data_IF_898391899225
#
_entry.id   IF_898391899225
#
_cell.length_a   1.000
_cell.length_b   1.000
_cell.length_c   1.000
_cell.angle_alpha   90.00
_cell.angle_beta   90.00
_cell.angle_gamma   90.00
#
_symmetry.space_group_name_H-M   'P 1'
#
loop_
_entity.id
_entity.type
_entity.pdbx_description
1 polymer ?
#
# COMPACT_ATOMS: atom_id res chain seq x y z
N UNK A 1 -21.48 -0.29 6.25
CA UNK A 1 -20.78 0.24 6.96
C UNK A 1 -20.85 1.99 7.95
N UNK A 2 -21.13 2.02 9.07
CA UNK A 2 -21.05 3.27 9.66
C UNK A 2 -20.02 3.71 9.15
N UNK A 3 -19.41 4.94 8.84
CA UNK A 3 -18.24 5.31 9.38
C UNK A 3 -18.35 6.09 10.44
N UNK A 4 -17.22 5.45 11.62
CA UNK A 4 -17.59 5.95 12.85
C UNK A 4 -16.65 7.64 12.67
N UNK A 5 -15.93 7.69 12.01
CA UNK A 5 -14.98 8.96 11.51
C UNK A 5 -15.82 10.28 11.39
N UNK A 6 -15.86 11.12 11.54
CA UNK A 6 -17.32 11.84 10.79
C UNK A 6 -16.01 13.52 10.26
N UNK A 7 -14.63 13.41 10.39
CA UNK A 7 -14.31 14.43 9.87
C UNK A 7 -13.20 13.81 8.73
N UNK A 8 -12.52 13.96 7.74
CA UNK A 8 -11.56 13.88 6.79
C UNK A 8 -10.85 13.16 7.33
N UNK A 9 -9.80 13.98 8.22
CA UNK A 9 -8.60 13.50 8.90
C UNK A 9 -8.80 11.98 10.06
N UNK A 10 -10.21 11.67 10.33
CA UNK A 10 -10.20 10.74 11.28
C UNK A 10 -10.69 9.29 10.18
N UNK A 11 -11.40 9.75 8.71
CA UNK A 11 -11.36 9.05 7.81
C UNK A 11 -10.32 8.47 7.24
N UNK A 12 -9.05 9.36 7.03
CA UNK A 12 -8.01 9.03 6.73
C UNK A 12 -7.37 8.00 7.30
N UNK A 13 -7.07 8.68 8.82
CA UNK A 13 -6.75 7.50 9.75
C UNK A 13 -7.16 5.63 9.76
N UNK A 14 -8.78 6.13 9.78
CA UNK A 14 -9.44 4.97 10.06
C UNK A 14 -9.04 3.81 8.66
N UNK A 15 -9.18 4.65 7.50
CA UNK A 15 -8.78 3.88 6.23
C UNK A 15 -7.20 3.43 6.40
N UNK A 16 -6.59 4.07 6.83
CA UNK A 16 -5.38 3.37 6.59
C UNK A 16 -4.89 2.74 7.29
N UNK A 17 -5.82 2.27 8.95
CA UNK A 17 -5.18 1.43 9.83
C UNK A 17 -6.57 0.28 9.22
N UNK A 18 -7.33 0.28 8.54
CA UNK A 18 -8.25 -0.73 8.52
C UNK A 18 -7.34 -1.60 6.79
N UNK A 19 -6.71 -0.92 6.03
CA UNK A 19 -5.78 -1.46 4.77
C UNK A 19 -4.79 -1.90 5.13
N UNK A 20 -3.82 -1.26 6.44
CA UNK A 20 -2.67 -2.56 7.32
C UNK A 20 -3.18 -3.54 7.90
N UNK A 21 -4.29 -3.31 8.58
CA UNK A 21 -4.81 -4.32 8.87
C UNK A 21 -5.46 -5.81 8.22
N UNK A 22 -6.07 -5.04 7.08
CA UNK A 22 -6.16 -5.95 5.84
C UNK A 22 -5.09 -6.84 5.30
N UNK A 23 -3.92 -6.24 5.21
CA UNK A 23 -2.42 -6.56 4.62
C UNK A 23 -1.74 -7.20 5.54
N UNK A 24 -2.20 -6.87 6.99
CA UNK A 24 -1.65 -8.33 8.10
C UNK A 24 -2.59 -9.28 7.94
N UNK A 25 -3.44 -9.34 7.91
CA UNK A 25 -4.51 -10.54 8.18
C UNK A 25 -4.13 -11.77 6.53
N UNK A 26 -3.81 -10.54 5.59
CA UNK A 26 -3.36 -11.43 4.03
C UNK A 26 -2.27 -11.94 4.85
N UNK A 27 -1.20 -11.27 5.39
CA UNK A 27 0.48 -11.95 5.19
C UNK A 27 0.25 -13.19 6.52
N UNK A 28 -0.69 -12.96 7.46
CA UNK A 28 -0.99 -14.20 8.64
C UNK A 28 -1.48 -15.58 7.60
N UNK A 29 -2.18 -15.53 6.24
CA UNK A 29 -2.77 -16.64 5.97
C UNK A 29 -1.90 -17.60 4.72
N UNK A 30 -1.98 -18.56 4.98
CA UNK A 30 -0.88 -19.65 4.97
C UNK A 30 -1.78 -20.73 3.03
N UNK A 31 -1.54 -20.46 2.51
CA UNK A 31 -2.05 -21.07 0.94
C UNK A 31 -2.15 -22.45 1.19
N UNK A 32 -1.12 -23.27 1.64
CA UNK A 32 -1.07 -24.70 2.35
C UNK A 32 -2.20 -24.90 3.65
N UNK A 33 -2.91 -24.26 3.90
CA UNK A 33 -4.04 -24.72 4.95
C UNK A 33 -5.47 -24.77 3.79
N UNK A 34 -5.48 -24.29 2.63
CA UNK A 34 -6.08 -24.53 1.41
C UNK A 34 -5.74 -25.31 0.03
N UNK A 35 -4.96 -25.84 0.38
CA UNK A 35 -4.31 -26.70 -0.62
C UNK A 35 -4.63 -27.01 -1.93
N UNK A 36 -5.88 -27.69 -2.12
CA UNK A 36 -6.78 -28.22 -3.18
C UNK A 36 -6.82 -27.02 -3.96
N UNK A 37 -7.70 -26.06 -3.25
CA UNK A 37 -8.06 -24.95 -3.92
C UNK A 37 -6.47 -24.24 -4.69
N UNK A 38 -5.53 -23.88 -3.92
CA UNK A 38 -4.48 -23.34 -4.05
C UNK A 38 -3.42 -24.43 -5.04
N UNK A 39 -3.78 -25.28 -5.49
CA UNK A 39 -2.83 -26.25 -5.72
C UNK A 39 -1.21 -26.31 -5.48
N UNK A 40 -0.90 -25.95 -3.99
CA UNK A 40 0.42 -25.84 -3.50
C UNK A 40 0.60 -26.98 -2.76
N UNK A 41 1.87 -27.79 -2.66
CA UNK A 41 2.52 -28.39 -1.23
C UNK A 41 2.82 -27.61 -0.34
N UNK A 42 3.18 -28.07 0.89
CA UNK A 42 3.62 -27.67 2.30
C UNK A 42 5.31 -27.00 2.19
N UNK A 43 5.65 -27.44 1.05
CA UNK A 43 6.56 -26.94 0.83
C UNK A 43 6.97 -26.12 -0.32
N UNK A 44 5.82 -25.27 -0.93
CA UNK A 44 5.76 -24.31 -1.88
C UNK A 44 4.20 -23.04 -1.22
N UNK A 45 4.77 -23.53 -0.03
CA UNK A 45 3.45 -22.92 0.93
C UNK A 45 3.83 -20.89 1.13
N UNK A 46 2.74 -20.44 0.71
CA UNK A 46 3.48 -18.63 0.86
C UNK A 46 1.47 -18.06 1.65
N UNK A 47 1.81 -16.44 1.22
CA UNK A 47 0.71 -15.78 1.69
C UNK A 47 0.10 -14.90 0.52
N UNK A 48 -1.12 -14.61 0.85
CA UNK A 48 -1.62 -13.64 0.28
C UNK A 48 -0.91 -12.67 -0.34
N UNK A 49 0.61 -12.44 -0.85
CA UNK A 49 0.84 -11.75 -1.63
C UNK A 49 0.80 -10.58 -2.29
N UNK A 50 -0.17 -10.98 -3.53
CA UNK A 50 -0.80 -10.21 -4.34
C UNK A 50 -1.62 -8.80 -3.86
N UNK A 51 -3.10 -9.09 -2.78
CA UNK A 51 -3.73 -8.58 -2.65
C UNK A 51 -2.96 -7.65 -1.37
N UNK A 52 -2.05 -8.30 -0.65
CA UNK A 52 -1.53 -7.28 0.21
C UNK A 52 0.07 -6.30 -0.35
N UNK A 53 0.41 -6.90 -1.61
CA UNK A 53 1.14 -6.03 -2.45
C UNK A 53 0.46 -4.73 -3.07
N UNK A 54 -0.91 -4.80 -3.42
CA UNK A 54 -2.11 -3.93 -3.89
C UNK A 54 -2.51 -2.63 -2.73
N UNK A 55 -2.63 -3.53 -1.71
CA UNK A 55 -2.38 -2.36 -0.45
C UNK A 55 -2.02 -1.53 -0.09
N UNK A 56 -0.64 -2.22 0.07
CA UNK A 56 0.60 -1.85 0.32
C UNK A 56 0.97 -0.62 -0.41
N UNK A 57 0.23 -0.64 -1.76
CA UNK A 57 0.66 0.51 -2.79
C UNK A 57 -0.57 1.41 -2.80
N UNK A 58 -1.83 1.19 -2.83
CA UNK A 58 -2.83 1.98 -2.48
C UNK A 58 -2.25 3.08 -0.87
N UNK A 59 -1.41 2.69 0.29
CA UNK A 59 -1.17 3.13 1.36
C UNK A 59 0.02 4.28 0.85
N UNK A 60 0.62 3.64 -0.21
CA UNK A 60 1.77 4.22 -1.05
C UNK A 60 1.10 5.87 -1.92
N UNK A 61 0.17 5.54 -2.50
CA UNK A 61 -0.58 6.57 -3.20
C UNK A 61 -1.60 7.29 -2.41
N UNK A 62 -2.06 6.95 -1.13
CA UNK A 62 -2.78 7.71 -0.18
C UNK A 62 -2.03 8.87 0.25
N UNK A 63 -0.71 8.19 0.80
CA UNK A 63 0.34 9.23 1.01
C UNK A 63 0.93 10.15 0.37
N UNK A 64 1.25 9.66 -0.51
CA UNK A 64 1.57 10.44 -2.05
C UNK A 64 0.51 11.83 -2.21
N UNK A 65 -0.92 11.78 -2.32
CA UNK A 65 -1.36 12.46 -3.04
C UNK A 65 -1.62 13.11 -1.80
N UNK A 66 -1.49 13.56 -0.37
CA UNK A 66 -1.67 13.89 0.41
C UNK A 66 -1.19 14.69 0.53
N UNK A 67 0.40 14.88 -0.18
CA UNK A 67 1.39 15.84 -0.03
C UNK A 67 1.20 16.65 -1.80
N UNK A 68 0.67 16.44 -2.66
CA UNK A 68 0.13 16.54 -3.75
C UNK A 68 0.14 18.19 -3.44
N UNK A 69 0.79 18.94 -4.57
CA UNK A 69 0.51 20.46 -4.92
C UNK A 69 1.36 21.32 -3.79
N UNK A 70 2.23 20.36 -2.67
CA UNK A 70 2.85 21.32 -1.47
C UNK A 70 4.44 21.46 -2.21
N UNK A 71 4.23 23.13 -2.27
CA UNK A 71 5.54 23.49 -3.10
C UNK A 71 6.69 23.41 -1.26
N UNK A 72 5.92 22.80 -0.68
CA UNK A 72 7.23 22.66 0.43
C UNK A 72 7.54 21.49 0.92
N UNK A 73 7.07 20.75 0.22
CA UNK A 73 7.23 19.26 0.77
C UNK A 73 8.02 18.46 -0.71
N UNK A 74 9.43 19.15 -0.47
CA UNK A 74 10.40 18.75 -1.31
C UNK A 74 10.78 17.16 -1.35
N UNK A 75 10.96 16.43 -2.73
CA UNK A 75 11.73 14.94 -2.47
C UNK A 75 13.08 14.87 -3.45
N UNK A 76 14.15 14.29 -2.83
CA UNK A 76 15.51 14.25 -3.52
C UNK A 76 15.36 12.85 -4.35
N UNK A 77 14.98 12.68 -5.63
CA UNK A 77 14.82 11.35 -6.11
C UNK A 77 16.63 11.29 -7.03
N UNK A 78 17.04 10.09 -6.49
CA UNK A 78 18.16 10.11 -7.26
C UNK A 78 18.36 9.58 -9.05
N UNK A 79 19.00 10.27 -9.54
CA UNK A 79 19.12 10.55 -10.94
C UNK A 79 18.53 11.72 -11.33
N UNK A 80 17.81 12.57 -10.71
CA UNK A 80 17.18 14.20 -11.41
C UNK A 80 18.38 15.09 -10.46
N UNK A 81 18.31 16.22 -10.96
CA UNK A 81 18.91 17.24 -10.98
C UNK A 81 18.47 18.20 -9.97
N UNK A 82 17.42 18.53 -9.57
CA UNK A 82 16.63 19.16 -8.82
C UNK A 82 15.52 18.69 -8.01
N UNK A 83 15.35 18.75 -6.59
CA UNK A 83 14.04 18.30 -5.85
C UNK A 83 13.15 18.45 -6.63
N UNK A 84 12.11 17.42 -6.23
CA UNK A 84 11.07 17.29 -6.80
C UNK A 84 9.43 17.37 -6.11
N UNK A 85 8.35 17.99 -6.26
CA UNK A 85 6.99 18.15 -5.62
C UNK A 85 6.09 16.89 -6.25
N UNK A 86 5.33 16.77 -5.00
CA UNK A 86 4.17 15.76 -5.87
C UNK A 86 3.26 16.27 -6.44
N UNK A 87 2.51 15.87 -7.76
CA UNK A 87 1.49 17.23 -8.39
C UNK A 87 0.90 15.75 -8.94
N UNK A 88 -0.18 16.25 -9.32
CA UNK A 88 -1.06 15.17 -10.41
C UNK A 88 -0.46 14.62 -11.62
N UNK A 89 0.66 14.80 -11.87
CA UNK A 89 1.15 14.58 -13.23
C UNK A 89 2.19 13.39 -13.06
N UNK A 90 2.40 12.47 -13.67
CA UNK A 90 3.06 11.42 -13.95
C UNK A 90 3.96 10.82 -12.54
N UNK A 91 2.45 9.94 -11.94
CA UNK A 91 3.09 8.23 -11.12
C UNK A 91 4.22 9.38 -9.79
N UNK A 92 3.66 10.93 -9.88
CA UNK A 92 4.66 11.52 -8.64
C UNK A 92 4.27 11.15 -7.12
N UNK A 93 3.16 10.59 -6.97
CA UNK A 93 2.85 9.97 -5.29
C UNK A 93 3.78 8.92 -5.38
N UNK A 94 4.01 8.50 -5.96
CA UNK A 94 5.16 7.16 -5.46
C UNK A 94 6.65 7.89 -5.20
N UNK A 95 6.58 9.25 -5.58
CA UNK A 95 8.27 10.04 -4.77
C UNK A 95 8.12 9.94 -3.30
N UNK A 96 6.67 10.08 -2.87
CA UNK A 96 6.71 9.90 -1.64
C UNK A 96 7.84 8.93 -1.01
N UNK A 97 8.27 7.86 -1.34
CA UNK A 97 8.78 6.86 -0.79
C UNK A 97 10.21 6.94 -1.09
N UNK A 98 10.85 8.22 -1.36
CA UNK A 98 11.87 9.13 -0.86
C UNK A 98 11.88 10.00 0.27
N UNK A 99 10.99 10.26 0.67
CA UNK A 99 10.33 11.11 1.41
C UNK A 99 10.99 10.55 3.09
N UNK A 100 10.85 11.44 3.72
CA UNK A 100 11.33 11.05 5.41
C UNK A 100 10.50 9.92 5.37
N UNK A 101 9.20 9.77 5.34
CA UNK A 101 8.32 8.92 5.88
C UNK A 101 8.99 7.35 5.16
N UNK A 102 9.59 7.50 4.58
CA UNK A 102 9.80 5.99 3.63
C UNK A 102 11.33 5.85 3.68
N UNK A 103 12.39 6.82 2.95
CA UNK A 103 13.79 6.71 3.52
C UNK A 103 14.48 5.79 2.35
N UNK A 104 13.82 5.60 1.65
CA UNK A 104 14.50 4.15 0.19
C UNK A 104 15.66 4.81 -0.75
N UNK A 105 15.90 6.04 -0.62
CA UNK A 105 16.40 6.47 -1.81
C UNK A 105 16.55 6.10 -3.24
N UNK A 106 15.28 6.17 -3.87
CA UNK A 106 15.16 5.03 -5.32
C UNK A 106 15.53 5.99 -6.49
N UNK A 107 16.06 5.49 -7.49
CA UNK A 107 15.85 6.37 -8.48
C UNK A 107 14.78 6.11 -9.32
N UNK A 108 14.79 7.29 -10.20
CA UNK A 108 13.22 7.53 -11.17
C UNK A 108 12.81 6.27 -11.71
N UNK A 109 13.90 5.56 -12.21
CA UNK A 109 13.89 4.03 -12.99
C UNK A 109 13.10 3.05 -11.90
N UNK A 110 13.51 3.68 -10.89
CA UNK A 110 12.97 2.11 -9.64
C UNK A 110 11.29 2.42 -9.04
N UNK A 111 11.50 3.94 -9.13
CA UNK A 111 9.94 4.28 -9.00
C UNK A 111 8.53 4.34 -9.92
N UNK A 112 9.31 4.41 -11.08
CA UNK A 112 8.54 4.01 -12.22
C UNK A 112 8.17 2.86 -12.50
N UNK A 113 9.01 1.66 -12.25
CA UNK A 113 8.75 0.19 -12.20
C UNK A 113 7.95 0.32 -11.30
N UNK A 114 8.26 0.58 -9.97
CA UNK A 114 7.00 -0.12 -9.15
C UNK A 114 5.50 0.38 -9.32
N UNK A 115 5.63 1.76 -9.90
CA UNK A 115 4.38 2.51 -10.65
C UNK A 115 3.32 1.85 -11.40
N UNK A 116 4.38 0.66 -12.22
CA UNK A 116 3.73 -0.32 -13.35
C UNK A 116 3.56 -1.37 -12.98
N UNK A 117 4.15 -1.63 -11.86
CA UNK A 117 3.90 -3.04 -11.14
C UNK A 117 2.37 -3.08 -10.43
N UNK A 118 2.41 -1.73 -9.33
CA UNK A 118 0.60 -1.47 -8.90
C UNK A 118 0.12 -0.78 -9.94
N UNK A 119 -0.10 -0.66 -11.44
CA UNK A 119 -0.64 -0.52 -12.19
C UNK A 119 -0.82 -2.19 -12.75
N UNK A 120 -0.75 -2.61 -13.26
CA UNK A 120 -0.63 -4.38 -13.43
C UNK A 120 -1.17 -4.73 -12.12
N UNK A 121 -0.40 -4.83 -11.38
CA UNK A 121 -1.20 -5.65 -10.31
C UNK A 121 -3.18 -5.27 -10.43
N UNK A 122 -3.34 -3.68 -10.43
CA UNK A 122 -4.70 -3.49 -9.93
C UNK A 122 -5.41 -3.98 -10.98
N UNK A 123 -5.27 -4.04 -12.39
CA UNK A 123 -5.76 -3.89 -13.47
C UNK A 123 -6.06 -4.86 -14.18
N UNK A 124 -4.61 -6.18 -14.19
CA UNK A 124 -4.81 -7.48 -14.79
C UNK A 124 -4.65 -8.36 -13.53
N UNK A 125 -4.26 -8.42 -12.64
CA UNK A 125 -3.83 -8.87 -11.30
C UNK A 125 -2.91 -10.03 -11.56
N UNK A 126 -1.81 -9.20 -12.49
CA UNK A 126 -0.88 -9.89 -12.47
C UNK A 126 0.69 -8.69 -12.36
N UNK A 127 1.45 -9.51 -12.21
CA UNK A 127 3.10 -9.08 -11.94
C UNK A 127 3.28 -8.37 -13.36
N UNK A 128 4.37 -7.26 -13.32
CA UNK A 128 4.49 -6.86 -14.82
C UNK A 128 5.96 -7.76 -14.71
N UNK A 129 6.75 -7.93 -15.78
CA UNK A 129 7.91 -8.86 -16.32
C UNK A 129 9.14 -8.19 -15.07
N UNK A 130 9.38 -9.75 -14.85
CA UNK A 130 10.98 -9.17 -13.88
C UNK A 130 10.61 -8.50 -12.27
N UNK A 131 9.39 -8.46 -12.19
CA UNK A 131 8.79 -7.99 -10.78
C UNK A 131 8.29 -9.43 -10.12
N UNK A 132 9.34 -9.47 -8.99
CA UNK A 132 9.03 -11.02 -8.02
C UNK A 132 8.66 -10.27 -6.73
N UNK A 133 7.67 -11.01 -6.25
CA UNK A 133 7.06 -10.66 -4.66
C UNK A 133 7.75 -11.74 -4.10
N UNK A 134 7.98 -11.50 -2.80
CA UNK A 134 8.81 -12.25 -1.62
C UNK A 134 8.65 -12.40 -0.31
N UNK A 135 7.75 -13.17 0.44
CA UNK A 135 8.17 -13.55 2.14
C UNK A 135 8.76 -13.12 2.52
N UNK A 136 9.55 -12.12 3.47
CA UNK A 136 10.56 -11.62 3.78
C UNK A 136 10.56 -10.75 4.67
N UNK A 137 11.46 -10.59 5.51
CA UNK A 137 11.92 -9.85 6.76
C UNK A 137 13.09 -9.32 6.90
N UNK A 138 13.71 -8.86 5.19
CA UNK A 138 15.17 -8.30 5.07
C UNK A 138 14.76 -6.77 5.02
N UNK A 139 15.54 -6.11 5.79
CA UNK A 139 15.37 -4.47 5.96
C UNK A 139 15.26 -3.68 5.04
N UNK A 140 15.63 -4.04 3.46
CA UNK A 140 15.19 -3.61 2.07
C UNK A 140 14.06 -4.41 1.29
N UNK A 141 12.66 -3.79 1.48
CA UNK A 141 11.97 -3.86 0.86
C UNK A 141 11.32 -3.90 -0.49
N UNK A 142 12.51 -3.47 -1.48
CA UNK A 142 13.71 -3.84 -2.70
C UNK A 142 14.46 -4.01 -2.92
N UNK A 143 14.65 -5.45 -3.44
CA UNK A 143 16.06 -5.74 -4.03
C UNK A 143 16.49 -5.93 -5.60
N UNK A 144 17.00 -5.43 -5.62
CA UNK A 144 17.19 -5.71 -7.36
C UNK A 144 18.47 -6.90 -7.49
N UNK A 145 17.95 -8.08 -7.70
CA UNK A 145 18.44 -9.42 -8.46
C UNK A 145 18.86 -9.55 -9.70
N UNK A 146 19.89 -10.44 -10.15
CA UNK A 146 20.29 -10.66 -11.15
C UNK A 146 19.97 -12.05 -11.66
N UNK A 147 19.39 -12.21 -12.51
CA UNK A 147 19.21 -13.45 -13.00
C UNK A 147 19.80 -13.75 -14.63
N UNK A 148 20.64 -14.13 -14.44
CA UNK A 148 21.33 -14.46 -15.54
C UNK A 148 22.24 -12.89 -16.40
N UNK A 149 21.64 -12.64 -17.51
CA UNK A 149 21.19 -11.08 -18.21
C UNK A 149 20.36 -10.14 -17.94
N UNK A 150 19.61 -10.67 -17.02
CA UNK A 150 18.17 -10.07 -16.90
C UNK A 150 18.32 -9.81 -15.16
N UNK A 151 17.95 -7.85 -14.55
CA UNK A 151 17.90 -7.60 -13.62
C UNK A 151 16.48 -7.46 -13.02
N UNK A 152 15.76 -8.68 -12.31
CA UNK A 152 14.59 -8.54 -11.57
C UNK A 152 14.44 -7.14 -10.19
N UNK A 153 13.53 -6.95 -10.15
CA UNK A 153 13.07 -6.16 -8.97
C UNK A 153 12.26 -6.87 -7.86
N UNK A 154 12.56 -7.25 -6.88
CA UNK A 154 12.27 -7.80 -5.91
C UNK A 154 11.42 -7.43 -5.02
N UNK A 155 10.47 -7.51 -4.82
CA UNK A 155 9.33 -6.97 -3.20
C UNK A 155 9.30 -7.43 -2.25
N UNK A 156 9.96 -7.11 -1.15
CA UNK A 156 9.52 -8.16 0.12
C UNK A 156 8.04 -7.51 0.42
N UNK A 157 7.25 -8.41 1.28
CA UNK A 157 6.04 -8.17 1.77
C UNK A 157 5.85 -7.61 2.83
N UNK A 158 6.49 -8.30 4.12
CA UNK A 158 6.47 -7.81 5.16
C UNK A 158 7.45 -6.91 5.42
N UNK A 159 8.53 -6.56 4.91
CA UNK A 159 9.17 -5.60 4.61
C UNK A 159 8.73 -4.13 4.18
N UNK A 160 7.70 -4.78 3.27
CA UNK A 160 6.88 -3.63 2.79
C UNK A 160 6.13 -3.11 3.79
N UNK A 161 5.37 -3.88 3.97
CA UNK A 161 4.35 -3.81 5.23
C UNK A 161 4.92 -3.22 6.62
N UNK A 162 6.32 -3.07 7.05
CA UNK A 162 6.56 -2.27 7.84
C UNK A 162 7.18 -1.07 7.57
N UNK A 163 7.69 -0.66 6.34
CA UNK A 163 7.92 0.27 6.08
C UNK A 163 6.65 1.37 5.61
N UNK A 164 5.56 0.68 5.14
CA UNK A 164 4.19 1.62 5.55
C UNK A 164 3.65 1.96 6.48
N UNK A 165 3.92 0.52 7.42
CA UNK A 165 3.24 0.97 8.97
C UNK A 165 4.19 2.14 9.59
N UNK A 166 4.72 2.11 9.54
CA UNK A 166 6.18 3.32 9.94
C UNK A 166 5.91 4.70 9.54
N UNK A 167 5.69 4.66 7.75
CA UNK A 167 5.31 5.87 7.41
C UNK A 167 4.17 6.29 7.72
N UNK A 168 2.73 5.77 8.50
CA UNK A 168 1.51 5.78 8.52
C UNK A 168 1.54 6.45 9.95
N UNK A 169 2.28 6.07 10.27
CA UNK A 169 2.58 6.55 12.15
C UNK A 169 3.60 7.58 12.22
N UNK A 170 4.66 8.13 11.18
CA UNK A 170 5.33 9.13 11.11
C UNK A 170 4.28 9.80 10.35
N UNK A 171 3.32 9.67 9.39
CA UNK A 171 2.65 11.36 9.03
C UNK A 171 1.64 11.65 9.84
N UNK A 172 1.08 10.78 10.68
CA UNK A 172 0.12 11.46 12.11
C UNK A 172 0.89 12.28 12.53
N UNK A 173 2.25 11.79 12.75
CA UNK A 173 3.05 12.97 14.01
C UNK A 173 3.73 13.86 13.02
N UNK A 174 3.29 13.90 11.96
CA UNK A 174 3.80 14.93 10.79
C UNK A 174 3.70 16.34 10.54
N UNK A 175 4.51 17.61 11.05
CA UNK A 175 4.00 19.13 11.52
C UNK A 175 2.95 19.93 10.69
N UNK A 176 2.94 19.32 9.33
CA UNK A 176 2.19 19.78 8.26
C UNK A 176 0.66 18.87 8.47
N UNK A 177 0.31 17.72 8.65
CA UNK A 177 -0.60 17.36 9.04
C UNK A 177 -0.86 17.15 10.35
N UNK A 178 -0.11 17.79 11.10
CA UNK A 178 -0.62 18.58 12.91
C UNK A 178 -1.62 19.82 12.75
N UNK A 179 -1.27 20.61 11.70
CA UNK A 179 -1.40 22.05 11.85
C UNK A 179 -2.47 22.24 10.52
N UNK A 180 -2.50 21.09 9.56
CA UNK A 180 -3.69 21.08 8.68
C UNK A 180 -5.12 21.09 9.83
N UNK A 181 -5.58 22.04 9.72
CA UNK A 181 -7.12 22.23 9.60
C UNK A 181 -7.21 21.66 8.52
N UNK A 182 -8.13 20.70 7.89
CA UNK A 182 -8.58 20.40 6.41
C UNK A 182 -9.50 21.94 5.93
N UNK A 183 -8.66 22.57 5.62
CA UNK A 183 -9.72 24.08 5.00
C UNK A 183 -9.73 23.70 4.19
N UNK A 184 -9.17 23.26 2.82
CA UNK A 184 -10.31 23.44 1.58
C UNK A 184 -10.23 22.41 0.46
N UNK A 185 -10.60 20.98 1.01
CA UNK A 185 -10.84 19.88 -0.21
C UNK A 185 -12.42 19.59 0.32
N UNK A 186 -12.86 20.53 0.52
CA UNK A 186 -14.78 20.72 0.00
C UNK A 186 -15.07 20.86 -1.67
N UNK A 187 -14.03 19.30 -2.42
CA UNK A 187 -15.01 18.81 -3.22
C UNK A 187 -15.06 17.46 -3.54
N UNK A 188 -14.89 16.67 -2.10
CA UNK A 188 -15.47 15.24 -1.93
C UNK A 188 -17.11 16.05 -2.20
N UNK A 189 -18.45 15.77 -3.50
CA UNK A 189 -19.24 15.76 -3.66
C UNK A 189 -20.01 14.49 -3.08
N UNK A 190 -19.81 14.36 -2.18
CA UNK A 190 -20.93 12.74 -1.50
C UNK A 190 -22.23 13.17 -1.15
N UNK A 191 -23.29 13.18 -2.41
CA UNK A 191 -24.62 13.55 -1.99
C UNK A 191 -24.83 12.27 -1.42
N UNK A 192 -24.99 12.36 -0.29
CA UNK A 192 -26.02 11.34 0.92
C UNK A 192 -27.07 11.43 0.41
N UNK A 193 -27.92 10.00 0.50
CA UNK A 193 -28.62 9.15 0.31
C UNK A 193 -28.50 8.55 1.64
N UNK A 194 -29.59 8.64 2.90
CA UNK A 194 -30.27 8.08 3.70
C UNK A 194 -31.11 6.94 3.25
N UNK A 195 -30.41 5.52 3.94
CA UNK A 195 -31.33 5.12 4.57
C UNK A 195 -30.71 3.64 4.99
N UNK A 196 -31.14 3.54 6.58
CA UNK A 196 -31.24 2.05 7.17
C UNK A 196 -31.03 1.19 6.65
N UNK A 197 -29.99 0.27 7.91
CA UNK A 197 -30.26 -0.91 8.80
C UNK A 197 -29.84 -2.46 8.00
N UNK A 198 -28.56 -2.83 9.33
CA UNK A 198 -28.30 -4.06 8.76
C UNK A 198 -27.02 -4.38 9.48
N UNK A 199 -26.53 -4.52 10.99
CA UNK A 199 -25.99 -4.91 11.63
C UNK A 199 -25.70 -6.47 11.70
N UNK A 200 -24.89 -6.96 11.09
CA UNK A 200 -24.36 -8.06 11.52
C UNK A 200 -24.22 -8.65 12.71
N UNK A 201 -24.29 -9.18 14.14
CA UNK A 201 -23.05 -9.33 14.96
C UNK A 201 -22.58 -10.41 14.96
N UNK A 202 -21.47 -10.87 14.96
CA UNK A 202 -20.41 -11.39 14.98
C UNK A 202 -20.30 -11.98 16.18
N UNK A 203 -20.79 -13.50 16.28
CA UNK A 203 -20.57 -14.37 17.67
C UNK A 203 -19.25 -15.22 17.67
N UNK A 204 -18.59 -15.30 18.68
CA UNK A 204 -17.02 -16.00 18.32
C UNK A 204 -17.87 -16.99 17.78
N UNK A 205 -16.23 -17.67 16.98
CA UNK A 205 -15.96 -18.46 16.62
C UNK A 205 -16.07 -19.66 15.26
N UNK A 206 -16.41 -18.69 14.15
CA UNK A 206 -16.62 -19.26 12.52
C UNK A 206 -15.88 -18.68 12.05
N UNK A 207 -14.49 -19.49 11.53
CA UNK A 207 -13.72 -19.22 10.94
C UNK A 207 -14.37 -20.30 9.78
N UNK A 208 -14.59 -18.64 8.07
CA UNK A 208 -15.17 -19.12 7.47
C UNK A 208 -14.20 -20.12 6.16
N UNK A 209 -14.12 -21.43 6.83
CA UNK A 209 -13.82 -22.50 5.49
C UNK A 209 -14.73 -22.43 4.01
N UNK A 210 -14.52 -22.34 3.07
CA UNK A 210 -15.61 -22.04 2.00
C UNK A 210 -15.32 -23.55 1.26
N UNK A 211 -16.07 -24.39 2.01
CA UNK A 211 -16.60 -25.46 1.62
C UNK A 211 -17.11 -25.72 0.49
N UNK A 212 -15.68 -25.70 -0.70
CA UNK A 212 -16.67 -26.26 -2.22
C UNK A 212 -16.95 -27.84 -2.18
N UNK A 213 -18.17 -27.97 -2.72
CA UNK A 213 -18.92 -29.23 -2.66
C UNK A 213 -18.55 -29.91 -3.94
#
# INVERSE_FOLDING_TARGET
MHPRAKKPIEMLSESLNEILMSVKFSMQYRKSYDSEFWQVAKENDGILGFPSCMLLFCIVDTLGSYFENNPEFKINIKGLSSPQIINNENRSHFYILNSELFNLNLSKGDIDRLYECRTSLLHNSVLTDGVILRETNKKDFIEKIKFGEKTLISIGIEDFYYACQDAVESFFNYPIVINDQLKHRSKFHYKGISNEKGLCKLTHGEFWGMRTT
#
